data_IF_772766215831
#
_entry.id   IF_772766215831
#
_cell.length_a   1.000
_cell.length_b   1.000
_cell.length_c   1.000
_cell.angle_alpha   90.00
_cell.angle_beta   90.00
_cell.angle_gamma   90.00
#
_symmetry.space_group_name_H-M   'P 1'
#
loop_
_entity.id
_entity.type
_entity.pdbx_description
1 polymer ?
#
# COMPACT_ATOMS: atom_id res chain seq x y z
N UNK A 1 -1.00 -28.10 -0.27
CA UNK A 1 -2.44 -27.54 -1.19
C UNK A 1 -1.73 -27.55 -2.20
N UNK A 2 -2.32 -27.66 -3.67
CA UNK A 2 -2.17 -27.53 -5.10
C UNK A 2 -2.61 -26.12 -5.25
N UNK A 3 -1.42 -25.39 -5.94
CA UNK A 3 -2.08 -23.65 -6.64
C UNK A 3 -3.04 -23.92 -7.17
N UNK A 4 -3.63 -22.95 -6.72
CA UNK A 4 -5.33 -22.67 -7.60
C UNK A 4 -5.06 -22.15 -9.14
N UNK A 5 -5.80 -22.40 -10.43
CA UNK A 5 -5.54 -21.64 -11.60
C UNK A 5 -5.88 -19.94 -11.22
N UNK A 6 -5.09 -19.02 -12.38
CA UNK A 6 -5.00 -17.85 -12.19
C UNK A 6 -6.72 -17.03 -12.18
N UNK A 7 -7.49 -17.83 -13.31
CA UNK A 7 -8.87 -17.31 -13.51
C UNK A 7 -9.86 -17.53 -12.18
N UNK A 8 -9.44 -18.65 -12.03
CA UNK A 8 -10.29 -18.69 -10.38
C UNK A 8 -9.66 -17.96 -9.08
N UNK A 9 -8.38 -18.05 -8.90
CA UNK A 9 -7.91 -16.78 -7.77
C UNK A 9 -8.53 -15.57 -8.17
N UNK A 10 -8.34 -14.66 -9.22
CA UNK A 10 -9.09 -13.72 -9.74
C UNK A 10 -10.61 -13.63 -9.53
N UNK A 11 -11.76 -14.61 -9.77
CA UNK A 11 -12.93 -14.50 -9.30
C UNK A 11 -13.06 -14.23 -8.15
N UNK A 12 -12.32 -15.31 -7.69
CA UNK A 12 -12.05 -14.89 -5.74
C UNK A 12 -11.91 -13.87 -5.06
N UNK A 13 -10.79 -13.30 -5.45
CA UNK A 13 -10.23 -12.06 -4.95
C UNK A 13 -11.70 -11.12 -5.72
N UNK A 14 -12.54 -10.98 -6.55
CA UNK A 14 -13.34 -10.40 -6.45
C UNK A 14 -14.42 -10.17 -5.72
N UNK A 15 -14.65 -11.19 -5.08
CA UNK A 15 -15.29 -11.34 -3.97
C UNK A 15 -15.03 -10.09 -2.81
N UNK A 16 -13.74 -10.18 -2.46
CA UNK A 16 -13.17 -9.47 -1.58
C UNK A 16 -13.38 -7.90 -2.14
N UNK A 17 -12.59 -7.76 -3.28
CA UNK A 17 -12.83 -6.42 -3.82
C UNK A 17 -12.74 -6.30 -5.10
N UNK A 18 -13.92 -6.20 -6.00
CA UNK A 18 -13.81 -6.04 -7.41
C UNK A 18 -13.41 -5.22 -8.31
N UNK A 19 -12.89 -4.23 -8.07
CA UNK A 19 -12.07 -2.88 -8.75
C UNK A 19 -10.47 -3.34 -8.81
N UNK A 20 -9.74 -4.23 -9.65
CA UNK A 20 -8.31 -4.40 -9.71
C UNK A 20 -7.90 -4.53 -11.06
N UNK A 21 -6.82 -4.09 -11.80
CA UNK A 21 -6.27 -4.82 -12.69
C UNK A 21 -5.60 -5.41 -12.88
N UNK A 22 -4.95 -6.41 -13.46
CA UNK A 22 -3.67 -6.72 -13.76
C UNK A 22 -2.74 -6.32 -14.40
N UNK A 23 -1.42 -6.58 -14.08
CA UNK A 23 -0.27 -5.80 -14.38
C UNK A 23 0.89 -7.19 -14.65
N UNK A 24 1.79 -7.01 -15.59
CA UNK A 24 3.59 -7.65 -15.09
C UNK A 24 4.35 -6.75 -14.40
N UNK A 25 4.57 -7.65 -13.38
CA UNK A 25 5.29 -6.75 -12.46
C UNK A 25 6.66 -6.03 -12.62
N UNK A 26 7.11 -6.23 -13.66
CA UNK A 26 8.28 -5.43 -14.48
C UNK A 26 7.52 -4.37 -15.26
N UNK A 27 6.19 -4.07 -15.07
CA UNK A 27 5.97 -2.81 -16.07
C UNK A 27 5.74 -1.79 -14.51
N UNK A 28 6.05 -2.46 -13.02
CA UNK A 28 5.61 -1.33 -11.88
C UNK A 28 6.76 -0.22 -12.10
N UNK A 29 6.53 1.15 -11.88
CA UNK A 29 7.20 2.27 -11.63
C UNK A 29 8.02 2.63 -10.44
N UNK A 30 9.33 2.18 -10.16
CA UNK A 30 9.76 2.53 -9.08
C UNK A 30 10.61 3.55 -9.49
N UNK A 31 10.52 4.82 -8.49
CA UNK A 31 11.37 6.12 -8.71
C UNK A 31 12.15 6.83 -7.54
N UNK A 32 13.25 7.08 -7.23
CA UNK A 32 14.11 7.64 -6.15
C UNK A 32 13.87 8.80 -6.09
N UNK A 33 12.59 9.78 -6.44
CA UNK A 33 12.53 11.20 -6.13
C UNK A 33 11.10 10.76 -5.46
N UNK A 34 10.11 9.85 -5.52
CA UNK A 34 9.09 9.33 -4.28
C UNK A 34 9.25 9.25 -3.30
N UNK A 35 10.72 8.82 -2.57
CA UNK A 35 11.60 8.80 -2.13
C UNK A 35 11.67 10.44 -1.13
N UNK A 36 12.42 11.07 -2.00
CA UNK A 36 12.57 12.17 -1.89
C UNK A 36 10.82 12.95 -1.62
N UNK A 37 9.66 12.90 -2.07
CA UNK A 37 8.57 13.44 -1.66
C UNK A 37 8.12 12.88 -0.28
N UNK A 38 7.79 12.03 -0.07
CA UNK A 38 7.94 10.78 0.92
C UNK A 38 8.65 11.65 2.08
N UNK A 39 9.90 11.93 2.08
CA UNK A 39 11.14 12.47 3.59
C UNK A 39 10.80 13.91 3.12
N UNK A 40 10.90 15.36 2.54
CA UNK A 40 10.44 16.01 2.51
C UNK A 40 8.94 17.06 2.31
N UNK A 41 7.90 15.97 2.04
CA UNK A 41 6.77 16.27 1.29
C UNK A 41 5.67 16.05 2.33
N UNK A 42 5.73 15.16 2.67
CA UNK A 42 5.43 14.10 3.48
C UNK A 42 5.34 14.45 5.13
N UNK A 43 3.93 15.15 5.81
CA UNK A 43 4.34 15.36 7.25
C UNK A 43 4.06 14.08 8.80
N UNK A 44 3.94 12.80 7.43
CA UNK A 44 3.45 11.39 8.24
C UNK A 44 4.89 11.02 8.32
N UNK A 45 6.01 11.56 7.68
CA UNK A 45 7.56 11.05 7.28
C UNK A 45 8.18 10.42 8.78
N UNK A 46 8.78 9.33 8.92
CA UNK A 46 9.26 8.39 9.71
C UNK A 46 8.27 8.28 11.35
N UNK A 47 6.84 8.91 11.16
CA UNK A 47 5.66 8.13 12.40
C UNK A 47 5.20 7.04 12.65
N UNK A 48 4.94 6.34 10.86
CA UNK A 48 4.70 4.95 11.20
C UNK A 48 5.59 3.66 10.46
N UNK A 49 5.79 2.88 11.53
CA UNK A 49 6.55 1.63 10.83
C UNK A 49 6.01 1.08 9.28
N UNK A 50 4.94 1.61 8.74
CA UNK A 50 4.63 1.54 6.88
C UNK A 50 5.19 2.39 6.43
N UNK A 51 6.03 3.37 7.19
CA UNK A 51 6.84 4.40 6.40
C UNK A 51 8.23 4.59 6.51
N UNK A 52 9.24 5.46 5.49
CA UNK A 52 10.46 4.97 5.59
C UNK A 52 10.86 5.86 7.07
N UNK A 53 12.04 5.35 7.78
CA UNK A 53 12.89 4.88 7.05
C UNK A 53 12.95 3.37 7.26
N UNK A 54 11.42 2.73 7.76
CA UNK A 54 11.49 1.57 8.40
C UNK A 54 10.67 0.79 7.18
N UNK A 55 10.24 0.99 5.61
CA UNK A 55 9.93 0.55 4.59
C UNK A 55 11.42 0.13 3.63
N UNK A 56 11.37 -0.53 2.75
CA UNK A 56 12.19 -0.92 1.49
C UNK A 56 12.96 0.54 1.08
N UNK A 57 14.21 0.72 0.76
CA UNK A 57 14.46 1.64 -0.30
C UNK A 57 14.08 1.27 -1.94
N UNK A 58 14.25 2.21 -1.99
CA UNK A 58 13.42 2.19 -3.79
C UNK A 58 14.29 1.34 -5.04
N UNK A 59 15.83 1.01 -4.34
CA UNK A 59 17.14 -0.31 -4.86
C UNK A 59 16.32 -1.45 -4.41
N UNK A 60 16.07 -1.78 -3.03
CA UNK A 60 15.36 -2.94 -2.76
C UNK A 60 13.97 -3.35 -3.16
N UNK A 61 12.75 -2.16 -3.30
CA UNK A 61 11.67 -2.33 -3.85
C UNK A 61 12.10 -2.95 -5.52
N UNK A 62 12.59 -2.50 -6.43
CA UNK A 62 13.34 -3.09 -7.72
C UNK A 62 13.81 -4.06 -7.39
N UNK A 63 14.60 -4.86 -6.40
CA UNK A 63 15.35 -6.27 -6.18
C UNK A 63 14.15 -7.03 -5.78
N UNK A 64 12.60 -6.45 -5.22
CA UNK A 64 11.68 -7.19 -4.55
C UNK A 64 10.70 -7.41 -5.79
N UNK A 65 10.34 -6.27 -6.60
CA UNK A 65 9.41 -6.47 -7.24
C UNK A 65 10.18 -7.70 -8.76
N UNK A 66 11.32 -7.56 -9.01
CA UNK A 66 11.74 -7.96 -9.45
C UNK A 66 12.08 -10.03 -9.89
N UNK A 67 11.60 -10.55 -8.40
CA UNK A 67 11.28 -11.45 -7.96
C UNK A 67 9.67 -11.97 -7.71
N UNK A 68 8.93 -11.74 -8.75
CA UNK A 68 7.35 -11.68 -9.44
C UNK A 68 7.40 -11.34 -10.58
N UNK A 69 6.85 -12.06 -11.21
CA UNK A 69 5.96 -12.17 -12.69
C UNK A 69 4.63 -10.91 -12.74
N UNK A 70 3.69 -11.02 -11.76
CA UNK A 70 2.71 -10.58 -12.14
C UNK A 70 2.22 -9.88 -10.79
N UNK A 71 1.92 -8.87 -10.72
CA UNK A 71 0.88 -8.04 -9.66
C UNK A 71 -0.89 -7.73 -10.39
N UNK A 72 -1.34 -7.51 -9.05
CA UNK A 72 -2.79 -6.41 -9.17
C UNK A 72 -1.96 -5.22 -8.55
N UNK A 73 -3.13 -4.54 -9.80
CA UNK A 73 -3.47 -2.88 -8.98
C UNK A 73 -4.55 -2.50 -8.71
N UNK A 74 -4.98 -2.30 -7.21
CA UNK A 74 -6.14 -2.69 -6.33
C UNK A 74 -6.89 -1.08 -6.60
N UNK A 75 -7.87 -1.01 -6.91
CA UNK A 75 -8.43 1.04 -6.87
C UNK A 75 -9.67 0.92 -5.45
N UNK A 76 -9.52 1.84 -4.97
CA UNK A 76 -10.43 2.13 -4.35
C UNK A 76 -10.84 3.75 -4.04
N UNK A 77 -11.83 3.73 -4.70
CA UNK A 77 -12.69 5.05 -5.34
C UNK A 77 -13.80 5.86 -4.69
N UNK A 78 -13.99 6.77 -4.80
CA UNK A 78 -14.11 7.84 -3.76
C UNK A 78 -14.55 7.09 -2.68
N UNK A 79 -13.28 6.88 -1.66
CA UNK A 79 -13.00 7.09 -0.38
C UNK A 79 -13.59 8.08 0.34
N UNK A 80 -14.26 7.52 1.61
CA UNK A 80 -14.74 8.95 2.44
C UNK A 80 -13.80 9.41 3.28
N UNK A 81 -13.86 10.30 3.64
CA UNK A 81 -13.24 11.14 4.51
C UNK A 81 -13.71 11.06 5.90
N UNK A 82 -13.36 11.08 7.08
CA UNK A 82 -13.51 12.14 8.45
C UNK A 82 -13.70 13.46 8.23
N UNK A 83 -15.01 13.96 8.39
CA UNK A 83 -14.98 15.20 8.13
C UNK A 83 -14.83 15.87 9.06
N UNK A 84 -14.99 15.25 10.69
CA UNK A 84 -14.97 15.80 11.83
C UNK A 84 -12.88 16.33 11.84
N UNK A 85 -12.57 15.88 11.08
CA UNK A 85 -11.10 15.91 10.98
C UNK A 85 -10.50 17.12 10.06
N UNK A 86 -10.01 18.46 10.62
CA UNK A 86 -9.38 19.29 9.75
C UNK A 86 -8.62 18.33 8.30
N UNK A 87 -8.70 18.49 6.78
CA UNK A 87 -8.08 17.87 5.82
C UNK A 87 -6.48 18.05 5.67
N UNK A 88 -5.95 19.06 6.41
CA UNK A 88 -4.47 19.41 6.59
C UNK A 88 -3.84 18.21 7.49
N UNK A 89 -4.61 17.44 8.15
CA UNK A 89 -3.88 16.45 9.03
C UNK A 89 -4.62 15.36 8.10
N UNK A 90 -3.60 15.77 7.02
CA UNK A 90 -4.70 13.94 5.74
C UNK A 90 -4.60 13.02 6.47
N UNK A 91 -3.79 12.19 7.25
CA UNK A 91 -3.82 10.73 7.77
C UNK A 91 -4.95 10.61 8.64
N UNK A 92 -5.13 11.64 9.49
CA UNK A 92 -6.41 11.60 10.62
C UNK A 92 -7.64 11.43 9.67
N UNK A 93 -7.78 12.26 8.70
CA UNK A 93 -8.65 12.62 7.90
C UNK A 93 -9.03 11.66 7.54
N UNK A 94 -8.52 10.47 6.76
CA UNK A 94 -8.59 9.71 5.75
C UNK A 94 -8.70 8.17 6.66
N UNK A 95 -8.52 8.17 8.30
CA UNK A 95 -7.93 7.42 8.64
C UNK A 95 -8.25 6.13 8.64
N UNK A 96 -10.24 6.01 8.79
CA UNK A 96 -10.99 4.91 8.55
C UNK A 96 -10.75 4.33 7.00
N UNK A 97 -10.87 5.09 5.98
CA UNK A 97 -10.72 4.84 4.35
C UNK A 97 -9.20 4.15 4.56
N UNK A 98 -7.88 4.54 4.98
CA UNK A 98 -6.75 3.97 5.17
C UNK A 98 -6.38 2.54 5.53
N UNK A 99 -7.87 2.23 6.91
CA UNK A 99 -7.75 0.86 7.72
C UNK A 99 -8.25 0.23 6.67
N UNK A 100 -9.75 0.70 5.89
CA UNK A 100 -10.45 -0.14 5.34
C UNK A 100 -9.70 -0.75 3.55
N UNK A 101 -8.47 -0.06 3.44
CA UNK A 101 -7.56 -0.53 2.29
C UNK A 101 -6.44 -1.61 2.52
N UNK A 102 -6.19 -1.01 4.24
CA UNK A 102 -5.28 -2.18 4.54
C UNK A 102 -5.84 -3.33 4.95
N UNK A 103 -7.06 -3.35 5.60
CA UNK A 103 -7.56 -4.54 5.65
C UNK A 103 -8.03 -5.57 4.52
N UNK A 104 -8.43 -4.80 3.58
CA UNK A 104 -8.54 -5.23 2.24
C UNK A 104 -7.60 -5.84 1.54
N UNK A 105 -6.35 -4.97 1.75
CA UNK A 105 -5.20 -5.71 1.24
C UNK A 105 -4.48 -6.51 1.68
N UNK A 106 -4.27 -6.76 2.78
CA UNK A 106 -4.22 -8.01 3.62
C UNK A 106 -5.10 -9.56 3.50
N UNK A 107 -6.69 -8.77 3.50
CA UNK A 107 -7.04 -10.44 3.25
C UNK A 107 -6.95 -10.69 1.81
N UNK A 108 -6.72 -9.86 0.73
CA UNK A 108 -6.74 -10.03 -0.45
C UNK A 108 -5.02 -11.08 -0.94
N UNK A 109 -4.08 -10.32 0.09
CA UNK A 109 -2.80 -11.15 0.19
C UNK A 109 -3.02 -12.73 0.64
N UNK A 110 -3.57 -12.63 1.89
CA UNK A 110 -3.86 -13.86 2.27
C UNK A 110 -4.71 -14.85 1.91
N UNK A 111 -5.76 -14.92 1.10
CA UNK A 111 -5.97 -15.15 0.09
C UNK A 111 -5.42 -15.94 -0.72
N UNK A 112 -4.42 -14.87 -1.75
CA UNK A 112 -3.75 -15.37 -2.31
C UNK A 112 -2.71 -16.17 -2.15
N UNK A 113 -2.15 -16.09 -1.00
CA UNK A 113 -1.08 -17.20 -0.33
C UNK A 113 -1.86 -18.38 -0.62
N UNK A 114 -2.85 -18.06 0.64
CA UNK A 114 -3.67 -19.51 1.10
C UNK A 114 -4.26 -20.33 -0.40
N UNK A 115 -4.19 -19.50 -1.52
CA UNK A 115 -4.28 -20.56 -2.98
C UNK A 115 -3.50 -20.91 -3.72
N UNK A 116 -2.43 -20.85 -2.75
CA UNK A 116 -0.88 -21.79 -3.45
C UNK A 116 -0.41 -20.99 -3.73
N UNK A 117 -0.28 -19.56 -4.56
CA UNK A 117 0.69 -19.00 -4.53
C UNK A 117 1.62 -18.30 -3.82
N UNK A 118 2.48 -18.82 -3.49
CA UNK A 118 3.57 -18.43 -1.91
C UNK A 118 3.96 -17.33 -2.50
N UNK A 119 4.76 -16.78 -3.45
CA UNK A 119 5.08 -15.68 -3.29
C UNK A 119 3.99 -14.77 -3.24
N UNK A 120 3.33 -14.02 -2.59
CA UNK A 120 2.35 -13.13 -2.51
C UNK A 120 2.75 -12.07 -1.81
N UNK A 121 2.71 -10.65 -2.26
CA UNK A 121 2.90 -9.37 -1.18
C UNK A 121 2.04 -8.26 -1.76
N UNK A 122 1.31 -7.64 -0.50
CA UNK A 122 0.66 -6.51 -0.21
C UNK A 122 1.09 -4.91 -0.17
N UNK A 123 0.91 -4.02 -1.10
CA UNK A 123 1.49 -3.12 -0.91
C UNK A 123 0.02 -1.95 -0.23
N UNK A 124 0.26 -1.03 0.64
CA UNK A 124 -0.85 -0.42 1.00
C UNK A 124 -1.06 0.86 0.46
N UNK A 125 -1.93 1.75 0.93
CA UNK A 125 -1.84 3.04 0.03
C UNK A 125 -1.88 4.39 1.69
N UNK A 126 -1.10 5.48 1.68
CA UNK A 126 -1.00 5.96 3.17
C UNK A 126 -0.31 5.36 4.18
N UNK A 127 0.08 6.06 5.42
CA UNK A 127 0.92 5.74 6.59
C UNK A 127 -0.65 5.07 7.43
N UNK A 128 0.05 3.62 7.96
CA UNK A 128 -1.06 2.85 8.47
C UNK A 128 -1.80 3.18 9.57
N UNK A 129 -3.18 2.83 9.47
CA UNK A 129 -3.77 3.45 10.54
C UNK A 129 -4.80 2.59 11.93
N UNK A 130 -3.78 1.58 12.01
CA UNK A 130 -4.40 0.21 12.71
C UNK A 130 -3.87 0.58 14.13
N UNK A 131 -3.22 2.22 14.57
CA UNK A 131 -2.84 2.28 16.40
C UNK A 131 -2.65 3.86 16.13
N UNK A 132 -3.00 4.12 16.91
CA UNK A 132 -2.90 5.96 17.37
C UNK A 132 -2.29 5.88 18.68
N UNK A 133 -1.13 6.32 19.09
CA UNK A 133 -0.12 6.72 18.48
C UNK A 133 0.66 5.32 17.84
N UNK A 134 1.30 5.67 16.71
CA UNK A 134 2.60 4.17 16.47
C UNK A 134 3.75 4.39 17.04
N UNK A 135 4.53 3.37 16.87
CA UNK A 135 5.75 3.07 18.10
C UNK A 135 6.98 4.43 17.33
N UNK A 136 7.40 4.69 16.17
CA UNK A 136 7.91 5.68 15.90
C UNK A 136 7.59 6.97 16.82
N UNK A 137 6.43 7.29 16.91
CA UNK A 137 5.96 8.39 17.43
C UNK A 137 5.87 8.25 18.89
N UNK A 138 5.72 7.24 19.39
CA UNK A 138 6.10 6.57 21.05
C UNK A 138 7.54 6.86 21.48
N UNK A 139 8.24 6.66 20.54
CA UNK A 139 10.14 6.07 21.41
C UNK A 139 10.74 6.53 20.37
N UNK A 140 11.60 7.32 20.66
CA UNK A 140 12.31 8.11 20.06
C UNK A 140 13.85 7.23 19.28
N UNK A 141 13.90 6.65 20.37
CA UNK A 141 15.01 5.53 19.98
C UNK A 141 15.23 4.03 19.26
N UNK A 142 14.45 4.25 18.71
CA UNK A 142 14.25 2.86 17.78
C UNK A 142 15.61 2.45 17.23
N UNK A 143 15.48 0.76 16.97
CA UNK A 143 17.10 0.40 16.26
C UNK A 143 16.38 0.40 14.41
N UNK A 144 17.18 -0.41 14.13
CA UNK A 144 16.63 -1.14 12.86
C UNK A 144 15.60 -1.84 12.34
N UNK A 145 14.75 -2.95 13.68
CA UNK A 145 13.79 -3.95 13.52
C UNK A 145 13.14 -3.30 14.68
N UNK A 146 12.56 -2.29 14.39
CA UNK A 146 11.28 -1.89 15.85
C UNK A 146 10.15 -2.43 14.89
N UNK A 147 10.01 -3.05 14.17
CA UNK A 147 8.89 -3.96 13.87
C UNK A 147 8.21 -5.28 14.70
N UNK A 148 9.35 -5.68 15.19
CA UNK A 148 9.26 -6.46 16.15
C UNK A 148 8.18 -6.58 17.52
N UNK A 149 8.08 -5.34 17.20
CA UNK A 149 7.01 -4.83 18.45
C UNK A 149 5.74 -4.23 18.31
N UNK A 150 5.87 -4.07 17.19
CA UNK A 150 3.93 -3.69 16.21
C UNK A 150 3.11 -4.74 16.78
N UNK A 151 2.18 -3.98 17.39
CA UNK A 151 0.56 -5.02 17.73
C UNK A 151 -0.08 -5.69 16.75
N UNK A 152 0.57 -5.32 15.50
CA UNK A 152 -0.35 -5.59 13.72
C UNK A 152 1.12 -6.33 13.09
N UNK A 153 1.60 -6.95 13.44
CA UNK A 153 2.94 -7.50 12.74
C UNK A 153 2.69 -8.15 11.91
N UNK A 154 1.47 -8.77 11.63
CA UNK A 154 1.30 -10.08 10.84
C UNK A 154 -0.13 -8.73 9.55
N UNK A 155 -0.76 -8.53 9.93
CA UNK A 155 -1.30 -7.30 8.93
C UNK A 155 -0.21 -5.86 8.49
N UNK A 156 0.42 -5.32 8.89
CA UNK A 156 1.02 -4.24 8.58
C UNK A 156 1.83 -4.42 7.37
N UNK A 157 1.39 -3.38 6.22
CA UNK A 157 2.01 -3.57 4.77
C UNK A 157 2.83 -1.93 4.53
N UNK A 158 3.92 -2.26 3.85
CA UNK A 158 4.56 -0.71 3.79
C UNK A 158 3.39 -0.05 2.85
N UNK A 159 3.29 0.95 2.42
CA UNK A 159 2.35 1.73 1.29
C UNK A 159 3.55 1.68 -0.01
N UNK A 160 3.10 1.80 -1.56
CA UNK A 160 3.36 1.73 -3.13
C UNK A 160 4.38 3.04 -2.21
N UNK A 161 3.94 4.49 -2.27
CA UNK A 161 4.87 5.36 -2.05
C UNK A 161 6.07 5.42 -1.09
N UNK A 162 5.80 4.53 0.27
CA UNK A 162 6.43 4.87 1.00
C UNK A 162 7.80 3.38 0.53
N UNK A 163 7.72 2.82 -0.13
CA UNK A 163 8.68 1.64 -0.57
C UNK A 163 9.24 2.53 -2.33
N UNK A 164 8.85 3.82 -2.15
CA UNK A 164 9.29 4.21 -3.79
C UNK A 164 8.65 4.20 -4.58
N UNK A 165 7.39 3.74 -5.36
CA UNK A 165 6.86 3.25 -6.27
C UNK A 165 5.84 4.81 -6.57
N UNK A 166 6.10 4.66 -8.04
CA UNK A 166 5.62 5.84 -8.32
C UNK A 166 4.07 5.46 -8.94
N UNK A 167 3.54 5.80 -8.22
CA UNK A 167 1.86 5.37 -8.25
C UNK A 167 1.30 5.86 -9.23
N UNK A 168 1.47 6.92 -9.95
CA UNK A 168 0.96 7.39 -11.21
C UNK A 168 1.14 7.14 -12.31
N UNK A 169 2.58 6.46 -12.43
CA UNK A 169 3.23 6.28 -13.81
C UNK A 169 2.74 4.59 -13.85
N UNK A 170 2.71 4.02 -12.70
CA UNK A 170 2.52 3.01 -12.48
C UNK A 170 0.69 2.53 -12.38
N UNK A 171 0.01 3.56 -12.31
CA UNK A 171 -1.67 2.89 -12.63
C UNK A 171 -2.36 3.22 -14.15
N UNK A 172 -1.40 3.95 -14.63
CA UNK A 172 -1.70 4.78 -15.38
C UNK A 172 -1.45 3.70 -16.99
N UNK A 173 -0.15 2.90 -16.35
CA UNK A 173 -0.01 1.52 -17.75
C UNK A 173 -1.12 0.82 -17.58
N UNK A 174 -2.02 0.83 -16.37
CA UNK A 174 -3.63 -0.17 -16.84
C UNK A 174 -4.32 0.32 -17.17
N UNK A 175 -4.20 1.77 -17.35
CA UNK A 175 -5.82 2.58 -17.86
C UNK A 175 -6.50 3.41 -16.56
N UNK A 176 -6.12 3.43 -15.22
CA UNK A 176 -6.42 3.83 -14.31
C UNK A 176 -6.26 5.60 -14.65
N UNK A 177 -6.66 6.61 -14.73
CA UNK A 177 -6.54 7.87 -14.29
C UNK A 177 -6.64 8.06 -12.94
N UNK A 178 -5.33 8.90 -12.68
CA UNK A 178 -4.62 9.28 -11.27
C UNK A 178 -4.11 10.36 -11.84
N UNK A 179 -4.84 11.82 -10.81
CA UNK A 179 -4.36 13.21 -11.16
C UNK A 179 -3.78 13.92 -9.79
N UNK A 180 -3.51 14.72 -9.90
CA UNK A 180 -3.21 15.77 -8.36
C UNK A 180 -4.27 16.31 -8.32
N UNK A 181 -4.88 15.94 -6.71
CA UNK A 181 -5.95 16.91 -6.11
C UNK A 181 -5.51 17.61 -6.23
N UNK A 182 -6.83 18.84 -6.09
CA UNK A 182 -6.51 20.34 -5.74
C UNK A 182 -7.07 20.93 -4.93
N UNK A 183 -8.38 20.25 -4.16
CA UNK A 183 -9.16 20.29 -3.07
C UNK A 183 -9.20 18.79 -2.58
N UNK A 184 -9.11 19.03 -0.91
CA UNK A 184 -8.99 17.79 -0.16
C UNK A 184 -11.00 17.24 -0.15
N UNK A 185 -12.13 18.03 -0.80
CA UNK A 185 -13.33 17.50 -0.90
C UNK A 185 -13.36 16.89 -2.29
N UNK A 186 -12.96 16.55 -3.16
CA UNK A 186 -13.20 16.02 -4.47
C UNK A 186 -12.82 14.32 -3.82
N UNK A 187 -13.44 14.04 -5.06
CA UNK A 187 -13.26 12.09 -5.11
C UNK A 187 -11.97 11.98 -4.71
N UNK A 188 -11.86 10.78 -3.60
CA UNK A 188 -10.42 10.61 -3.43
C UNK A 188 -10.05 9.38 -4.07
N UNK A 189 -9.12 8.42 -4.67
CA UNK A 189 -8.89 7.51 -5.47
C UNK A 189 -7.86 7.25 -4.01
N UNK A 190 -7.84 5.57 -3.80
CA UNK A 190 -6.32 5.46 -3.13
C UNK A 190 -6.26 3.95 -4.17
N UNK A 191 -4.58 3.40 -4.40
CA UNK A 191 -4.30 1.98 -4.83
C UNK A 191 -3.80 1.70 -4.15
N UNK A 192 -3.76 0.24 -4.05
CA UNK A 192 -2.98 -1.03 -3.28
C UNK A 192 -2.32 -1.60 -4.45
N UNK A 193 -1.07 -2.67 -4.10
CA UNK A 193 -0.50 -3.19 -4.94
C UNK A 193 -0.13 -4.80 -4.59
N UNK A 194 -1.09 -5.95 -5.19
CA UNK A 194 -0.57 -6.93 -4.12
C UNK A 194 0.16 -7.68 -5.54
N UNK A 195 1.41 -8.24 -5.56
CA UNK A 195 2.53 -8.74 -6.03
C UNK A 195 1.90 -10.41 -6.21
N UNK A 196 2.42 -11.06 -6.99
CA UNK A 196 1.79 -12.52 -7.52
C UNK A 196 2.81 -13.16 -8.36
N UNK A 197 3.03 -14.19 -7.78
CA UNK A 197 4.38 -14.76 -8.41
C UNK A 197 4.76 -14.48 -9.84
#
# INVERSE_FOLDING_TARGET
MKKKDLNILIEELRVIHDDFRLIPAKEIVVADWVRWKCRYGCRGYAKHLSCPPYTPAPEDTRKLIRGYDKALIVRFEDVKPNLDVPPRHLHHFLWDAIKMVSDTMYEMERHTFLSGYYKAFAMDALPCSYCDPCIPEENKDLDLAPKRFCRHQDRVRPSMEACGIDVFATVRKVGYEAEVFISPYQKITLFGLLLIE
#
